data_IF_895783568896
#
_entry.id   IF_895783568896
#
_cell.length_a   1.000
_cell.length_b   1.000
_cell.length_c   1.000
_cell.angle_alpha   90.00
_cell.angle_beta   90.00
_cell.angle_gamma   90.00
#
_symmetry.space_group_name_H-M   'P 1'
#
loop_
_entity.id
_entity.type
_entity.pdbx_description
1 polymer ?
#
# COMPACT_ATOMS: atom_id res chain seq x y z
N UNK A 1 37.57 -27.13 -79.15
CA UNK A 1 36.02 -26.64 -78.25
C UNK A 1 35.71 -27.24 -77.29
N UNK A 2 35.96 -26.44 -76.00
CA UNK A 2 35.27 -26.81 -74.80
C UNK A 2 34.57 -26.21 -74.62
N UNK A 3 33.09 -26.79 -74.17
CA UNK A 3 31.94 -26.75 -73.54
C UNK A 3 31.84 -26.25 -71.98
N UNK A 4 32.06 -25.13 -71.57
CA UNK A 4 31.88 -24.76 -70.44
C UNK A 4 29.80 -24.34 -69.87
N UNK A 5 30.07 -25.75 -69.20
CA UNK A 5 28.51 -25.81 -68.29
C UNK A 5 28.44 -24.83 -66.95
N UNK A 6 27.86 -24.22 -67.08
CA UNK A 6 27.28 -23.28 -66.10
C UNK A 6 25.99 -23.67 -65.48
N UNK A 7 26.56 -24.41 -64.15
CA UNK A 7 25.17 -24.68 -63.08
C UNK A 7 25.14 -23.27 -62.42
N UNK A 8 24.10 -22.69 -62.60
CA UNK A 8 23.17 -21.85 -61.54
C UNK A 8 22.80 -22.25 -60.33
N UNK A 9 23.43 -22.08 -59.30
CA UNK A 9 22.87 -22.16 -57.96
C UNK A 9 21.99 -21.37 -57.78
N UNK A 10 20.45 -21.85 -57.29
CA UNK A 10 19.55 -20.76 -56.83
C UNK A 10 19.51 -21.10 -55.14
N UNK A 11 19.73 -20.22 -54.67
CA UNK A 11 20.07 -20.34 -53.22
C UNK A 11 18.23 -19.56 -53.08
N UNK A 12 17.41 -20.84 -52.18
CA UNK A 12 16.22 -20.37 -51.82
C UNK A 12 16.89 -20.00 -50.47
N UNK A 13 16.11 -18.23 -49.96
CA UNK A 13 16.34 -18.23 -49.27
C UNK A 13 14.98 -18.51 -47.96
N UNK A 14 15.13 -19.25 -47.12
CA UNK A 14 13.99 -19.35 -46.44
C UNK A 14 13.98 -18.47 -45.42
N UNK A 15 13.19 -17.85 -45.83
CA UNK A 15 12.12 -16.60 -44.47
C UNK A 15 11.70 -17.43 -43.56
N UNK A 16 11.86 -17.78 -42.65
CA UNK A 16 11.50 -18.29 -41.32
C UNK A 16 10.46 -17.09 -41.26
N UNK A 17 8.91 -17.68 -41.06
CA UNK A 17 8.08 -16.43 -40.46
C UNK A 17 8.47 -16.09 -39.32
N UNK A 18 8.36 -14.75 -38.96
CA UNK A 18 8.29 -14.24 -37.14
C UNK A 18 7.22 -14.45 -37.13
N UNK A 19 7.02 -15.25 -35.71
CA UNK A 19 5.58 -15.62 -35.25
C UNK A 19 5.78 -14.40 -34.39
N UNK A 20 5.27 -13.19 -34.34
CA UNK A 20 5.02 -12.22 -33.45
C UNK A 20 3.97 -12.72 -32.09
N UNK A 21 5.17 -12.89 -30.94
CA UNK A 21 4.85 -13.86 -30.04
C UNK A 21 4.24 -12.21 -28.85
N UNK A 22 3.88 -12.45 -28.13
CA UNK A 22 3.76 -11.01 -26.60
C UNK A 22 5.26 -10.87 -26.48
N UNK A 23 6.11 -10.16 -25.83
CA UNK A 23 7.32 -9.86 -25.80
C UNK A 23 6.86 -9.17 -23.88
N UNK A 24 7.70 -9.72 -23.17
CA UNK A 24 7.19 -9.46 -21.73
C UNK A 24 8.60 -9.13 -21.15
N UNK A 25 8.82 -7.93 -21.21
CA UNK A 25 9.72 -6.98 -20.76
C UNK A 25 10.12 -6.87 -19.08
N UNK A 26 8.74 -7.27 -18.61
CA UNK A 26 9.40 -7.57 -17.06
C UNK A 26 7.65 -8.07 -16.28
N UNK A 27 7.66 -9.02 -15.96
CA UNK A 27 9.04 -9.86 -14.95
C UNK A 27 9.60 -10.60 -15.60
N UNK A 28 10.84 -11.14 -15.48
CA UNK A 28 11.84 -12.02 -16.44
C UNK A 28 11.29 -13.21 -15.97
N UNK A 29 11.10 -14.20 -17.00
CA UNK A 29 10.93 -15.44 -16.45
C UNK A 29 11.80 -16.25 -15.38
N UNK A 30 11.39 -16.62 -14.60
CA UNK A 30 11.71 -16.91 -12.90
C UNK A 30 12.25 -15.99 -12.24
N UNK A 31 11.74 -14.87 -12.05
CA UNK A 31 12.15 -13.90 -11.43
C UNK A 31 11.69 -14.00 -10.17
N UNK A 32 12.15 -13.79 -8.91
CA UNK A 32 11.48 -13.26 -7.26
C UNK A 32 10.97 -12.00 -7.68
N UNK A 33 10.40 -12.16 -7.13
CA UNK A 33 9.59 -10.45 -6.59
C UNK A 33 8.45 -10.20 -5.47
N UNK A 34 8.35 -9.03 -5.07
CA UNK A 34 6.92 -8.76 -4.38
C UNK A 34 5.91 -8.27 -4.99
N UNK A 35 4.79 -8.12 -4.27
CA UNK A 35 3.74 -8.01 -4.35
C UNK A 35 3.41 -6.53 -3.54
N UNK A 36 3.10 -5.62 -4.85
CA UNK A 36 2.47 -5.92 -6.12
C UNK A 36 4.17 -5.85 -7.20
N UNK A 37 3.75 -6.40 -8.50
CA UNK A 37 5.44 -6.08 -8.83
C UNK A 37 4.49 -5.85 -10.59
N UNK A 38 5.79 -5.08 -11.03
CA UNK A 38 5.04 -4.68 -12.60
C UNK A 38 5.59 -5.46 -13.56
N UNK A 39 4.29 -5.22 -14.10
CA UNK A 39 4.36 -5.67 -16.03
C UNK A 39 4.67 -5.10 -16.26
N UNK A 40 5.52 -5.02 -17.59
CA UNK A 40 5.75 -4.36 -19.12
C UNK A 40 5.83 -5.46 -19.77
N UNK A 41 4.66 -5.79 -21.07
CA UNK A 41 4.64 -6.57 -22.21
C UNK A 41 4.40 -6.07 -23.48
N UNK A 42 4.84 -5.79 -25.04
CA UNK A 42 4.64 -5.14 -26.18
C UNK A 42 4.27 -6.62 -26.76
N UNK A 43 3.28 -6.41 -27.68
CA UNK A 43 2.86 -7.31 -29.29
C UNK A 43 2.06 -6.30 -29.97
N UNK A 44 2.87 -5.85 -30.65
CA UNK A 44 2.54 -5.10 -32.00
C UNK A 44 1.52 -5.93 -32.94
N UNK A 45 2.25 -7.66 -33.36
CA UNK A 45 1.07 -8.47 -33.96
C UNK A 45 1.06 -9.64 -33.07
N UNK A 46 -0.16 -9.79 -33.32
CA UNK A 46 -0.46 -11.32 -32.78
C UNK A 46 -0.99 -12.30 -34.08
N UNK A 47 -0.08 -13.54 -34.43
CA UNK A 47 -0.78 -14.18 -35.58
C UNK A 47 -0.65 -13.48 -36.78
N UNK A 48 0.41 -12.47 -36.94
CA UNK A 48 0.45 -11.87 -38.28
C UNK A 48 -0.65 -10.36 -38.45
N UNK A 49 -1.66 -10.65 -37.30
CA UNK A 49 -2.67 -9.51 -37.03
C UNK A 49 -2.51 -8.87 -36.59
N UNK A 50 -2.60 -7.15 -36.88
CA UNK A 50 -1.89 -5.75 -36.03
C UNK A 50 -2.79 -6.24 -34.07
N UNK A 51 -2.44 -6.13 -33.13
CA UNK A 51 -2.78 -6.04 -31.86
C UNK A 51 -3.50 -4.55 -31.28
N UNK A 52 -5.14 -5.22 -30.87
CA UNK A 52 -5.84 -4.04 -30.77
C UNK A 52 -6.00 -4.20 -29.33
N UNK A 53 -5.91 -5.26 -28.53
CA UNK A 53 -5.57 -5.00 -27.27
C UNK A 53 -4.63 -6.02 -26.32
N UNK A 54 -4.48 -6.05 -25.15
CA UNK A 54 -3.51 -6.62 -24.77
C UNK A 54 -4.05 -6.84 -23.12
N UNK A 55 -3.64 -7.81 -22.56
CA UNK A 55 -4.26 -8.05 -21.21
C UNK A 55 -3.32 -9.17 -20.62
N UNK A 56 -3.56 -9.10 -18.87
CA UNK A 56 -2.87 -10.35 -18.20
C UNK A 56 -3.62 -11.12 -17.19
N UNK A 57 -3.48 -12.16 -16.46
CA UNK A 57 -3.75 -13.25 -15.83
C UNK A 57 -3.10 -13.73 -14.77
N UNK A 58 -3.43 -14.42 -13.76
CA UNK A 58 -2.34 -15.18 -13.16
C UNK A 58 -3.05 -16.36 -12.90
N UNK A 59 -2.19 -17.61 -12.66
CA UNK A 59 -2.36 -18.96 -12.64
C UNK A 59 -3.78 -19.64 -13.42
N UNK A 60 -4.50 -19.80 -12.87
CA UNK A 60 -6.42 -20.38 -13.17
C UNK A 60 -7.20 -19.76 -13.38
N UNK A 61 -6.52 -18.22 -13.07
CA UNK A 61 -7.92 -17.39 -12.79
C UNK A 61 -8.25 -17.00 -14.51
N UNK A 62 -9.58 -17.10 -14.53
CA UNK A 62 -10.98 -16.92 -16.02
C UNK A 62 -10.67 -15.41 -15.84
N UNK A 63 -10.72 -14.48 -14.91
CA UNK A 63 -10.77 -13.14 -14.68
C UNK A 63 -8.83 -12.58 -15.52
N UNK A 64 -8.94 -11.99 -16.55
CA UNK A 64 -8.27 -11.27 -17.19
C UNK A 64 -8.73 -9.60 -17.01
N UNK A 65 -7.47 -8.83 -17.01
CA UNK A 65 -7.47 -7.78 -17.02
C UNK A 65 -7.20 -7.59 -18.34
N UNK A 66 -7.76 -6.37 -19.22
CA UNK A 66 -7.93 -5.71 -20.44
C UNK A 66 -7.25 -4.33 -20.70
N UNK A 67 -6.21 -4.06 -21.38
CA UNK A 67 -5.86 -2.82 -22.14
C UNK A 67 -6.23 -3.09 -23.47
N UNK A 68 -6.51 -1.22 -23.82
CA UNK A 68 -6.77 -1.32 -25.55
C UNK A 68 -5.20 -0.93 -25.63
N UNK A 69 -4.52 -1.26 -26.97
CA UNK A 69 -3.69 -0.94 -27.15
C UNK A 69 -2.67 -2.44 -27.46
N UNK A 70 -1.26 -1.93 -28.14
CA UNK A 70 -0.28 -2.82 -28.39
C UNK A 70 0.56 -2.74 -27.08
N UNK A 71 0.68 -2.43 -26.09
CA UNK A 71 1.43 -2.64 -24.77
C UNK A 71 0.66 -2.52 -23.63
N UNK A 72 0.92 -3.28 -22.76
CA UNK A 72 0.37 -2.91 -21.18
C UNK A 72 1.60 -3.05 -20.04
N UNK A 73 1.24 -2.05 -19.11
CA UNK A 73 2.07 -1.70 -17.85
C UNK A 73 0.92 -1.73 -17.14
N UNK A 74 1.60 -2.17 -16.11
CA UNK A 74 0.34 -2.78 -15.16
C UNK A 74 1.71 -2.77 -13.66
N UNK A 75 0.79 -2.68 -12.15
CA UNK A 75 1.19 -3.42 -11.12
C UNK A 75 0.15 -4.67 -10.95
N UNK A 76 0.92 -5.69 -10.90
CA UNK A 76 0.62 -7.38 -10.50
C UNK A 76 0.20 -7.44 -9.23
N UNK A 77 -0.87 -7.58 -8.78
CA UNK A 77 -0.90 -7.89 -7.52
C UNK A 77 -1.28 -9.74 -7.47
N UNK A 78 -0.59 -10.58 -6.39
CA UNK A 78 -0.78 -12.09 -6.27
C UNK A 78 -0.46 -11.94 -4.43
N UNK A 79 -0.95 -13.17 -4.09
CA UNK A 79 -0.15 -13.91 -2.70
C UNK A 79 1.03 -14.34 -2.92
N UNK A 80 1.74 -14.83 -1.59
CA UNK A 80 3.47 -15.78 -2.04
C UNK A 80 3.20 -16.54 -2.23
N UNK A 81 3.84 -16.82 -2.90
CA UNK A 81 4.54 -18.57 -3.91
C UNK A 81 4.96 -18.40 -5.34
N UNK A 82 4.64 -19.71 -6.03
CA UNK A 82 4.98 -19.49 -7.66
C UNK A 82 3.93 -19.14 -7.98
N UNK A 83 3.80 -17.96 -9.20
CA UNK A 83 2.38 -18.33 -9.84
C UNK A 83 2.94 -18.23 -11.74
N UNK A 84 1.95 -18.41 -12.39
CA UNK A 84 1.91 -18.06 -13.58
C UNK A 84 1.90 -16.99 -14.26
N UNK A 85 2.09 -15.67 -14.96
CA UNK A 85 1.92 -14.69 -15.14
C UNK A 85 1.17 -14.98 -16.82
N UNK A 86 -0.01 -15.25 -16.97
CA UNK A 86 -0.34 -15.49 -18.58
C UNK A 86 -0.13 -13.90 -18.89
N UNK A 87 0.13 -13.59 -20.11
CA UNK A 87 -0.06 -12.10 -21.21
C UNK A 87 -0.23 -12.41 -22.16
N UNK A 88 -1.19 -12.01 -22.41
CA UNK A 88 -2.60 -11.99 -23.84
C UNK A 88 -2.64 -10.93 -25.19
N UNK A 89 -2.56 -11.38 -26.06
CA UNK A 89 -2.62 -10.35 -26.93
C UNK A 89 -3.73 -10.59 -27.83
N UNK A 90 -4.72 -9.79 -28.34
CA UNK A 90 -5.69 -10.00 -29.61
C UNK A 90 -5.63 -9.39 -30.58
N UNK A 91 -5.65 -9.60 -31.73
CA UNK A 91 -5.46 -9.25 -32.92
C UNK A 91 -6.66 -9.35 -33.46
N UNK A 92 -6.42 -7.81 -34.45
CA UNK A 92 -8.12 -6.81 -35.07
C UNK A 92 -9.16 -7.93 -35.89
N UNK A 93 -8.73 -9.14 -36.09
CA UNK A 93 -9.77 -10.50 -37.05
C UNK A 93 -9.73 -11.52 -36.26
N UNK A 94 -9.59 -11.34 -34.72
CA UNK A 94 -10.05 -12.42 -33.71
C UNK A 94 -8.50 -13.13 -32.95
N UNK A 95 -7.21 -13.26 -34.13
CA UNK A 95 -6.17 -14.10 -33.56
C UNK A 95 -6.21 -13.72 -31.92
N UNK A 96 -5.83 -14.83 -30.98
CA UNK A 96 -4.95 -14.54 -29.59
C UNK A 96 -3.74 -15.31 -29.67
N UNK A 97 -2.81 -14.93 -28.79
CA UNK A 97 -1.76 -15.08 -28.26
C UNK A 97 -1.40 -14.45 -27.17
N UNK A 98 -0.37 -15.94 -26.12
CA UNK A 98 -0.02 -16.02 -25.05
C UNK A 98 1.20 -16.00 -24.77
N UNK A 99 2.01 -15.26 -23.91
CA UNK A 99 3.11 -15.73 -23.24
C UNK A 99 3.10 -15.88 -21.97
N UNK A 100 3.68 -17.45 -21.64
CA UNK A 100 3.35 -17.80 -19.92
C UNK A 100 5.02 -17.26 -19.21
N UNK A 101 4.92 -16.40 -17.90
CA UNK A 101 5.92 -16.08 -17.31
C UNK A 101 5.84 -16.90 -15.87
N UNK A 102 6.81 -17.20 -15.29
CA UNK A 102 6.71 -18.32 -14.08
C UNK A 102 7.05 -17.20 -13.01
N UNK A 103 6.98 -16.71 -12.47
CA UNK A 103 7.25 -15.89 -11.33
C UNK A 103 7.41 -16.08 -9.99
N UNK A 104 7.70 -15.84 -9.01
CA UNK A 104 7.88 -16.13 -7.31
C UNK A 104 7.96 -14.84 -6.90
N UNK A 105 6.64 -14.90 -6.33
CA UNK A 105 6.25 -13.74 -5.73
C UNK A 105 6.49 -13.98 -3.89
N UNK A 106 8.04 -13.08 -3.44
CA UNK A 106 8.37 -13.35 -1.83
C UNK A 106 7.48 -13.06 -1.28
N UNK A 107 7.58 -13.14 0.13
CA UNK A 107 6.74 -13.30 1.41
C UNK A 107 7.46 -11.71 1.55
N UNK A 108 6.98 -10.23 1.93
CA UNK A 108 7.50 -9.24 2.21
C UNK A 108 8.77 -9.41 3.25
N UNK A 109 9.98 -8.23 3.72
CA UNK A 109 10.53 -8.90 4.21
C UNK A 109 11.74 -7.52 4.40
N UNK A 110 11.37 -6.89 5.66
CA UNK A 110 12.00 -5.75 5.96
C UNK A 110 13.69 -6.08 5.65
N UNK A 111 14.39 -5.38 5.49
CA UNK A 111 15.80 -5.01 4.57
C UNK A 111 16.50 -4.88 5.94
N UNK A 112 17.54 -6.11 5.39
CA UNK A 112 18.91 -6.08 6.79
C UNK A 112 19.47 -5.09 6.99
N UNK A 113 19.64 -3.63 6.44
CA UNK A 113 19.97 -2.21 6.38
C UNK A 113 19.12 -1.56 6.59
N UNK A 114 17.76 -1.88 6.78
CA UNK A 114 16.70 -0.79 7.47
C UNK A 114 17.07 -0.47 9.05
N UNK A 115 17.21 1.02 8.96
CA UNK A 115 16.87 1.97 9.82
C UNK A 115 15.56 2.02 10.66
N UNK A 116 15.42 1.60 12.38
CA UNK A 116 14.58 1.83 12.72
C UNK A 116 14.43 2.16 14.18
N UNK A 117 13.70 2.68 14.60
CA UNK A 117 12.58 3.54 15.78
C UNK A 117 12.15 2.90 16.29
N UNK A 118 12.11 2.25 17.99
CA UNK A 118 11.23 1.43 18.52
C UNK A 118 10.68 1.60 20.00
N UNK A 119 9.84 1.45 20.35
CA UNK A 119 9.09 1.91 21.41
C UNK A 119 8.95 3.75 21.65
N UNK A 120 8.02 3.87 20.30
CA UNK A 120 7.64 5.00 20.10
C UNK A 120 6.83 5.33 21.10
N UNK A 121 5.90 4.35 21.12
CA UNK A 121 4.48 4.50 22.52
C UNK A 121 5.06 5.01 23.64
N UNK A 122 6.27 4.61 24.29
CA UNK A 122 6.77 5.25 25.61
C UNK A 122 7.39 6.63 25.93
N UNK A 123 7.22 7.36 24.37
CA UNK A 123 8.61 9.03 24.43
C UNK A 123 7.49 10.10 25.13
N UNK A 124 8.11 10.47 25.62
CA UNK A 124 7.48 11.91 26.41
C UNK A 124 6.97 12.50 25.83
N UNK A 125 7.24 12.81 24.37
CA UNK A 125 6.55 14.13 23.69
C UNK A 125 4.97 13.79 23.12
N UNK A 126 4.32 13.01 23.31
CA UNK A 126 2.99 13.01 22.37
C UNK A 126 2.06 13.94 23.27
N UNK A 127 1.12 14.74 22.23
CA UNK A 127 0.09 15.52 22.39
C UNK A 127 -0.91 14.86 22.29
N UNK A 128 -2.07 15.58 22.81
CA UNK A 128 -3.50 15.18 22.85
C UNK A 128 -4.05 16.57 22.03
N UNK A 129 -4.40 16.92 20.64
CA UNK A 129 -5.70 17.12 20.10
C UNK A 129 -6.60 17.49 19.96
N UNK A 130 -7.85 17.70 19.67
CA UNK A 130 -8.78 17.82 19.23
C UNK A 130 -9.17 17.74 17.24
N UNK A 131 -9.40 17.25 16.99
CA UNK A 131 -9.12 17.02 15.22
C UNK A 131 -10.79 17.78 14.91
N UNK A 132 -10.43 18.73 14.07
CA UNK A 132 -11.73 19.60 13.60
C UNK A 132 -12.61 18.96 12.44
N UNK A 133 -11.98 18.18 11.41
CA UNK A 133 -12.34 17.11 10.44
C UNK A 133 -13.67 16.35 11.26
N UNK A 134 -13.52 15.80 12.30
CA UNK A 134 -14.91 15.20 12.95
C UNK A 134 -15.86 16.19 13.15
N UNK A 135 -17.25 16.41 13.39
CA UNK A 135 -18.62 16.99 13.29
C UNK A 135 -18.57 17.54 14.71
N UNK A 136 -18.04 16.65 15.75
CA UNK A 136 -18.40 17.08 17.06
C UNK A 136 -17.11 17.10 18.00
N UNK A 137 -17.01 17.44 19.39
CA UNK A 137 -16.03 17.73 20.45
C UNK A 137 -15.34 16.94 21.13
N UNK A 138 -14.26 16.78 20.91
CA UNK A 138 -13.26 15.58 22.26
C UNK A 138 -12.06 16.37 23.10
N UNK A 139 -12.08 15.70 23.89
CA UNK A 139 -11.32 16.12 24.56
C UNK A 139 -10.26 14.74 25.03
N UNK A 140 -8.80 14.46 24.76
CA UNK A 140 -7.87 13.52 25.22
C UNK A 140 -6.90 13.68 26.26
N UNK A 141 -6.69 12.62 26.93
CA UNK A 141 -6.13 12.28 27.57
C UNK A 141 -4.73 10.87 27.40
N UNK A 142 -3.88 10.98 28.03
CA UNK A 142 -2.95 9.53 27.51
C UNK A 142 -1.65 9.68 28.78
N UNK A 143 -1.54 8.21 29.28
CA UNK A 143 -0.56 7.70 30.14
C UNK A 143 -0.04 6.51 30.16
N UNK A 144 0.96 6.33 30.21
CA UNK A 144 1.44 4.87 30.33
C UNK A 144 0.90 3.82 31.29
N UNK A 145 0.66 2.64 30.71
CA UNK A 145 0.44 1.76 31.52
C UNK A 145 1.60 0.07 31.46
N UNK A 146 1.53 -0.26 32.70
CA UNK A 146 1.88 -1.53 33.08
C UNK A 146 0.67 -2.48 32.92
N UNK A 147 -0.18 -2.74 32.30
CA UNK A 147 -1.10 -3.21 32.55
C UNK A 147 -2.39 -2.66 31.80
N UNK A 148 -2.93 -3.22 30.50
CA UNK A 148 -2.07 -4.06 29.55
C UNK A 148 -0.98 -3.51 29.02
N UNK A 149 0.02 -4.89 28.64
CA UNK A 149 1.64 -3.99 28.20
C UNK A 149 2.06 -5.45 27.63
N UNK A 150 2.60 -5.15 26.73
CA UNK A 150 3.28 -6.32 26.32
C UNK A 150 4.79 -6.16 26.30
N UNK A 151 5.50 -5.12 26.50
CA UNK A 151 7.00 -4.54 26.39
C UNK A 151 7.29 -3.74 27.90
N UNK A 152 6.28 -3.68 28.63
CA UNK A 152 6.07 -3.19 29.99
C UNK A 152 5.64 -2.41 30.47
N UNK A 153 5.05 -1.33 29.19
CA UNK A 153 4.49 -0.20 29.16
C UNK A 153 3.98 0.51 27.70
N UNK A 154 2.83 0.24 27.79
CA UNK A 154 2.14 0.69 26.45
C UNK A 154 1.48 2.06 27.22
N UNK A 155 1.50 2.76 25.72
CA UNK A 155 0.60 4.05 25.48
C UNK A 155 -0.79 3.72 25.68
N UNK A 156 -1.64 4.31 26.94
CA UNK A 156 -3.23 4.39 26.96
C UNK A 156 -3.56 5.83 26.60
N UNK A 157 -4.33 5.84 25.57
CA UNK A 157 -5.48 6.60 25.11
C UNK A 157 -6.73 6.56 25.21
N UNK A 158 -7.36 8.01 26.01
CA UNK A 158 -8.50 7.88 26.07
C UNK A 158 -9.13 9.53 25.21
N UNK A 159 -9.91 9.09 24.82
CA UNK A 159 -10.79 9.97 24.30
C UNK A 159 -12.28 9.90 24.54
N UNK A 160 -12.41 11.56 25.29
CA UNK A 160 -13.78 11.74 25.70
C UNK A 160 -14.44 12.50 24.49
N UNK A 161 -15.54 12.12 24.13
CA UNK A 161 -15.84 13.16 22.77
C UNK A 161 -17.61 12.84 22.83
N UNK A 162 -18.25 14.40 22.31
CA UNK A 162 -19.58 14.33 21.90
C UNK A 162 -19.86 13.95 20.13
N UNK A 163 -20.51 13.77 19.32
CA UNK A 163 -21.23 13.53 18.25
C UNK A 163 -20.13 13.41 17.15
N UNK A 164 -20.03 12.32 17.42
CA UNK A 164 -18.84 11.60 16.67
C UNK A 164 -17.24 12.67 16.18
N UNK A 165 -16.86 13.25 17.91
CA UNK A 165 -15.56 13.83 17.56
C UNK A 165 -14.61 12.99 17.99
N UNK A 166 -13.58 13.40 16.70
CA UNK A 166 -12.45 13.10 17.05
C UNK A 166 -10.86 13.89 17.49
N UNK A 167 -10.07 12.41 18.28
CA UNK A 167 -9.29 12.66 18.93
C UNK A 167 -7.73 12.50 18.64
N UNK A 168 -6.98 13.21 18.13
CA UNK A 168 -5.79 12.99 17.70
C UNK A 168 -4.53 12.77 18.64
N UNK A 169 -3.90 12.08 18.76
CA UNK A 169 -2.86 11.96 19.58
C UNK A 169 -1.40 11.91 18.64
N UNK A 170 -0.07 13.03 18.94
CA UNK A 170 0.51 13.15 17.83
C UNK A 170 2.74 12.82 18.71
N UNK A 171 3.74 12.37 18.45
CA UNK A 171 4.67 12.39 18.92
C UNK A 171 5.44 12.68 17.24
N UNK A 172 6.61 13.56 17.50
CA UNK A 172 7.39 13.26 17.05
C UNK A 172 8.78 12.14 17.37
N UNK A 173 9.76 11.68 16.42
CA UNK A 173 10.44 10.44 16.99
C UNK A 173 11.83 10.26 16.70
N UNK A 174 12.17 11.48 15.64
CA UNK A 174 13.42 11.90 14.59
C UNK A 174 12.95 12.77 13.60
N UNK A 175 14.09 12.76 12.71
CA UNK A 175 14.31 13.31 11.69
C UNK A 175 14.71 12.66 10.33
N UNK A 176 14.06 12.39 9.25
CA UNK A 176 14.84 11.75 8.20
C UNK A 176 13.82 12.42 7.07
N UNK A 177 14.77 12.50 6.01
CA UNK A 177 14.24 13.22 4.65
C UNK A 177 14.59 12.98 3.67
N UNK A 178 15.17 11.76 3.74
CA UNK A 178 15.74 10.71 2.82
C UNK A 178 15.44 9.46 2.61
N UNK A 179 14.93 8.52 4.06
CA UNK A 179 14.14 7.47 3.42
C UNK A 179 12.98 7.52 2.73
N UNK A 180 12.45 6.24 1.73
CA UNK A 180 11.35 6.26 0.89
C UNK A 180 10.42 5.37 1.21
N UNK A 181 11.10 4.10 1.84
CA UNK A 181 9.94 3.07 2.13
C UNK A 181 10.25 3.11 4.13
N UNK A 182 8.93 2.62 4.00
CA UNK A 182 8.47 2.61 6.05
C UNK A 182 7.87 1.57 6.03
N UNK A 183 7.61 0.57 7.17
CA UNK A 183 7.14 -0.19 7.40
C UNK A 183 6.73 0.25 9.25
N UNK A 184 5.23 0.40 9.01
CA UNK A 184 4.68 0.27 10.58
C UNK A 184 4.27 -0.78 11.45
N UNK A 185 4.96 -0.94 12.65
CA UNK A 185 4.68 -2.05 13.18
C UNK A 185 4.54 -2.16 14.68
N UNK A 186 2.72 -1.91 15.15
CA UNK A 186 2.68 -1.65 16.88
C UNK A 186 1.32 -2.83 16.80
N UNK A 187 1.21 -2.63 18.20
CA UNK A 187 0.28 -3.65 18.61
C UNK A 187 -0.78 -2.64 19.55
N UNK A 188 -2.22 -3.43 18.92
CA UNK A 188 -3.24 -2.40 19.92
C UNK A 188 -3.89 -3.38 20.29
N UNK A 189 -4.45 -3.16 21.57
CA UNK A 189 -5.39 -3.67 22.87
C UNK A 189 -6.41 -2.48 23.01
N UNK A 190 -7.95 -3.29 22.47
CA UNK A 190 -9.24 -2.65 22.84
C UNK A 190 -9.43 -2.56 23.71
N UNK A 191 -10.17 -2.23 25.01
CA UNK A 191 -10.79 -2.83 26.40
C UNK A 191 -12.40 -3.18 25.48
N UNK A 192 -13.04 -4.24 26.46
CA UNK A 192 -14.45 -4.34 25.96
C UNK A 192 -15.18 -3.23 26.98
N UNK A 193 -15.96 -2.32 26.62
CA UNK A 193 -16.53 -2.65 25.53
C UNK A 193 -15.78 -1.62 24.19
N UNK A 194 -15.61 -2.38 22.54
CA UNK A 194 -15.18 -1.15 21.91
C UNK A 194 -16.13 -0.35 21.07
N UNK A 195 -17.47 -0.57 21.34
CA UNK A 195 -18.44 0.17 20.57
C UNK A 195 -18.12 1.39 20.76
N UNK A 196 -17.85 2.22 20.88
CA UNK A 196 -17.27 4.00 21.43
C UNK A 196 -16.28 4.36 20.33
N UNK A 197 -15.71 3.55 19.49
CA UNK A 197 -14.75 3.56 18.46
C UNK A 197 -15.20 3.15 17.17
N UNK A 198 -15.45 4.08 16.39
CA UNK A 198 -15.45 4.39 14.80
C UNK A 198 -14.58 3.88 13.67
N UNK A 199 -13.95 4.88 13.72
CA UNK A 199 -12.01 4.25 13.60
C UNK A 199 -11.02 4.58 14.44
N UNK A 200 -10.16 3.60 13.76
CA UNK A 200 -8.54 3.75 14.19
C UNK A 200 -7.46 4.56 13.48
N UNK A 201 -7.55 5.44 13.42
CA UNK A 201 -6.17 5.85 12.45
C UNK A 201 -4.63 5.65 12.99
N UNK A 202 -3.95 5.39 12.39
CA UNK A 202 -2.23 5.05 12.59
C UNK A 202 -1.52 5.60 10.99
N UNK A 203 -1.26 6.94 11.57
CA UNK A 203 -0.09 8.00 10.57
C UNK A 203 0.90 8.08 11.10
N UNK A 204 1.88 7.47 10.01
CA UNK A 204 3.42 8.04 10.20
C UNK A 204 3.65 9.40 8.60
N UNK A 205 4.16 10.33 9.61
CA UNK A 205 4.47 11.63 8.52
C UNK A 205 6.13 12.04 8.46
N UNK A 206 6.41 12.52 7.49
CA UNK A 206 7.83 12.64 6.83
C UNK A 206 7.63 13.97 6.28
N UNK A 207 8.25 15.44 6.98
CA UNK A 207 8.57 16.38 6.22
C UNK A 207 9.79 16.40 5.28
N UNK A 208 9.55 16.89 4.27
CA UNK A 208 10.39 16.32 2.92
C UNK A 208 11.26 17.94 2.95
N UNK A 209 12.66 17.59 2.10
CA UNK A 209 13.58 18.74 2.13
C UNK A 209 13.22 20.31 1.35
N UNK A 210 12.20 19.66 0.59
CA UNK A 210 10.83 20.42 -0.26
C UNK A 210 10.11 21.27 0.83
N UNK A 211 10.16 21.19 1.89
CA UNK A 211 9.00 21.68 3.19
C UNK A 211 7.74 21.32 3.01
N UNK A 212 7.57 20.49 2.01
CA UNK A 212 6.44 19.36 2.26
C UNK A 212 6.50 18.31 3.06
N UNK A 213 5.11 17.94 3.95
CA UNK A 213 4.91 16.74 4.85
C UNK A 213 4.06 16.15 3.61
N UNK A 214 4.63 14.91 3.35
CA UNK A 214 3.96 13.29 3.23
C UNK A 214 3.66 12.64 3.82
N UNK A 215 1.85 12.70 4.08
CA UNK A 215 1.37 11.93 5.07
C UNK A 215 0.90 10.35 4.48
N UNK A 216 1.26 9.55 5.57
CA UNK A 216 1.20 8.43 5.18
C UNK A 216 0.13 7.36 6.32
N UNK A 217 -1.18 8.05 5.67
CA UNK A 217 -2.10 7.97 6.84
C UNK A 217 -3.15 6.85 6.57
N UNK A 218 -2.73 6.02 7.34
CA UNK A 218 -4.02 5.24 7.22
C UNK A 218 -4.88 4.30 8.15
N UNK A 219 -6.33 4.21 7.87
CA UNK A 219 -7.46 3.68 8.98
C UNK A 219 -7.69 2.76 9.04
N UNK A 220 -8.28 2.18 10.18
CA UNK A 220 -9.36 0.63 10.30
C UNK A 220 -10.97 1.94 10.09
N UNK A 221 -11.75 1.94 9.23
CA UNK A 221 -12.94 2.43 9.23
C UNK A 221 -14.04 1.34 9.78
N UNK A 222 -14.46 1.49 10.69
CA UNK A 222 -15.66 0.95 10.97
C UNK A 222 -17.22 1.66 10.03
N UNK A 223 -17.00 2.62 9.41
CA UNK A 223 -18.08 3.24 8.70
C UNK A 223 -17.94 2.68 7.61
N UNK A 224 -16.49 3.14 6.76
CA UNK A 224 -16.52 2.00 5.16
C UNK A 224 -16.66 0.24 5.33
N UNK A 225 -15.95 -0.16 6.72
CA UNK A 225 -15.78 -1.19 6.78
C UNK A 225 -14.43 -1.92 6.02
N UNK A 226 -13.79 -1.11 5.76
CA UNK A 226 -12.32 -1.20 5.37
C UNK A 226 -10.95 -1.03 5.61
N UNK A 227 -10.04 -1.01 5.37
CA UNK A 227 -8.55 -0.33 5.72
C UNK A 227 -8.71 0.93 4.15
N UNK A 228 -8.55 1.86 5.23
CA UNK A 228 -8.52 3.39 4.30
C UNK A 228 -7.11 4.46 4.08
N UNK A 229 -7.15 4.89 3.40
CA UNK A 229 -5.72 5.55 2.98
C UNK A 229 -5.87 7.22 2.98
N UNK A 230 -4.75 7.88 3.38
CA UNK A 230 -4.97 9.31 2.88
C UNK A 230 -4.58 9.66 1.67
N UNK A 231 -5.62 10.78 1.02
CA UNK A 231 -5.74 11.01 -0.34
C UNK A 231 -5.63 12.82 -0.15
N UNK A 232 -4.64 13.11 -1.17
CA UNK A 232 -4.99 14.52 -1.08
C UNK A 232 -5.45 15.17 -2.39
N UNK A 233 -6.55 15.25 -2.67
CA UNK A 233 -7.56 15.77 -4.12
C UNK A 233 -7.12 16.82 -4.41
N UNK A 234 -6.51 17.86 -3.68
CA UNK A 234 -5.69 19.38 -4.10
C UNK A 234 -3.77 19.11 -4.68
N UNK A 235 -3.60 20.31 -4.47
CA UNK A 235 -2.62 20.67 -4.43
C UNK A 235 -1.58 20.52 -2.93
N UNK A 236 -0.36 20.30 -2.83
CA UNK A 236 0.44 21.07 -1.65
C UNK A 236 -0.20 22.21 -1.13
N UNK A 237 0.13 23.23 -1.94
CA UNK A 237 -0.04 24.26 -1.44
C UNK A 237 -1.75 24.85 -0.73
N UNK A 238 -2.84 23.61 -1.73
CA UNK A 238 -4.27 24.16 -1.39
C UNK A 238 -4.86 22.57 -1.69
N UNK A 239 -4.17 21.89 -0.29
CA UNK A 239 -4.89 20.33 -0.12
C UNK A 239 -6.41 20.36 0.01
N UNK A 240 -6.79 19.37 -0.05
CA UNK A 240 -8.15 18.37 -0.12
C UNK A 240 -8.24 16.97 0.44
N UNK A 241 -7.71 17.14 1.83
CA UNK A 241 -7.69 16.00 1.97
C UNK A 241 -9.32 15.09 2.21
N UNK A 242 -8.73 13.74 1.87
CA UNK A 242 -9.60 12.81 1.81
C UNK A 242 -9.03 11.31 1.98
N UNK A 243 -10.28 10.66 2.62
CA UNK A 243 -9.69 8.99 2.84
C UNK A 243 -10.17 8.02 1.32
N UNK A 244 -9.58 7.50 1.00
CA UNK A 244 -9.85 6.97 -0.15
C UNK A 244 -9.98 5.11 0.13
N UNK A 245 -11.12 4.47 0.28
CA UNK A 245 -11.72 3.49 0.87
C UNK A 245 -10.39 2.03 -0.31
N UNK A 246 -10.14 0.92 0.40
CA UNK A 246 -9.30 -0.21 0.07
C UNK A 246 -10.56 -1.25 -0.47
N UNK A 247 -9.91 -2.46 -0.85
CA UNK A 247 -10.92 -3.31 -0.86
C UNK A 247 -10.66 -4.41 0.57
N UNK A 248 -9.77 -4.06 1.06
CA UNK A 248 -9.38 -4.99 2.20
C UNK A 248 -10.20 -4.17 3.22
N UNK A 249 -11.01 -5.35 4.21
CA UNK A 249 -12.45 -5.12 5.25
C UNK A 249 -10.98 -4.78 6.63
N UNK A 250 -11.79 -3.78 7.42
CA UNK A 250 -11.37 -3.73 8.52
C UNK A 250 -12.67 -3.27 9.32
N UNK A 251 -12.88 -3.06 10.54
CA UNK A 251 -13.78 -2.79 11.16
C UNK A 251 -13.49 -3.04 12.39
N UNK A 252 -13.26 -1.89 13.09
CA UNK A 252 -12.36 -2.21 15.19
C UNK A 252 -13.77 -2.80 15.55
N UNK A 253 -14.73 -2.48 15.64
CA UNK A 253 -15.93 -3.39 16.07
C UNK A 253 -15.94 -5.26 15.80
N UNK A 254 -15.36 -5.20 14.71
CA UNK A 254 -15.23 -6.93 14.73
C UNK A 254 -14.24 -7.25 15.60
N UNK A 255 -13.15 -6.45 15.92
CA UNK A 255 -12.49 -6.74 16.35
C UNK A 255 -12.18 -7.66 18.29
N UNK A 256 -11.28 -8.76 18.53
CA UNK A 256 -11.69 -9.18 19.51
C UNK A 256 -11.01 -8.29 20.75
N UNK A 257 -11.97 -8.11 21.80
CA UNK A 257 -11.49 -7.11 22.75
C UNK A 257 -11.09 -7.76 24.27
N UNK A 258 -10.06 -7.01 24.99
CA UNK A 258 -8.87 -7.74 25.69
C UNK A 258 -8.30 -8.59 25.50
N UNK A 259 -8.14 -8.35 24.28
CA UNK A 259 -6.64 -8.98 23.59
C UNK A 259 -5.65 -7.99 22.71
N UNK A 260 -4.24 -8.45 22.61
CA UNK A 260 -3.69 -7.72 21.71
C UNK A 260 -3.53 -7.97 20.27
N UNK A 261 -4.04 -6.68 19.41
CA UNK A 261 -3.81 -6.97 17.83
C UNK A 261 -2.96 -6.71 17.25
N UNK A 262 -1.91 -7.21 16.26
CA UNK A 262 -0.41 -6.88 15.52
C UNK A 262 -0.97 -6.21 14.21
N UNK A 263 -0.67 -5.05 14.00
CA UNK A 263 -1.24 -3.91 12.58
C UNK A 263 0.42 -3.93 12.18
N UNK A 264 0.32 -4.18 10.63
CA UNK A 264 1.58 -3.71 10.45
C UNK A 264 1.29 -3.06 8.57
N UNK A 265 2.09 -2.16 8.68
CA UNK A 265 1.61 -1.54 7.11
C UNK A 265 3.19 -1.16 6.33
N UNK A 266 2.96 -1.86 4.88
CA UNK A 266 4.23 -1.35 3.79
C UNK A 266 3.88 -0.62 3.37
N UNK A 267 4.75 0.86 3.26
CA UNK A 267 4.08 1.72 2.53
C UNK A 267 5.24 2.20 1.58
N UNK A 268 5.82 3.24 0.35
CA UNK A 268 6.71 3.87 0.14
C UNK A 268 6.16 5.48 -0.39
N UNK A 269 7.01 5.89 -0.36
CA UNK A 269 6.70 7.49 -1.45
C UNK A 269 7.62 7.39 -2.35
N UNK A 270 7.15 8.56 -3.55
CA UNK A 270 8.30 8.68 -4.91
C UNK A 270 8.39 10.12 -4.32
N UNK A 271 9.81 10.48 -5.01
CA UNK A 271 10.09 12.40 -4.65
C UNK A 271 9.36 13.23 -4.97
N UNK A 272 7.57 12.86 -5.45
CA UNK A 272 6.92 14.06 -5.66
C UNK A 272 6.21 13.85 -4.41
N UNK A 273 5.84 13.19 -3.45
CA UNK A 273 5.20 13.27 -2.32
C UNK A 273 4.06 12.03 -2.86
N UNK A 274 3.85 11.11 -4.17
CA UNK A 274 2.71 10.27 -3.64
C UNK A 274 3.56 9.19 -3.02
N UNK A 275 2.52 8.47 -2.44
CA UNK A 275 2.34 7.51 -1.22
C UNK A 275 1.88 6.24 -1.94
N UNK A 276 2.84 4.70 -2.08
CA UNK A 276 1.93 3.42 -2.86
C UNK A 276 1.74 2.81 -1.43
N UNK A 277 0.94 2.40 -0.84
CA UNK A 277 0.52 1.55 0.77
C UNK A 277 0.67 0.19 -0.25
N UNK A 278 1.56 -0.91 -0.06
CA UNK A 278 1.14 -1.84 -0.27
C UNK A 278 0.50 -3.16 -0.07
N UNK A 279 0.76 -3.14 1.68
CA UNK A 279 -0.40 -4.16 2.29
C UNK A 279 -0.20 -3.64 3.52
N UNK A 280 -1.16 -4.44 4.39
CA UNK A 280 -1.57 -4.46 5.57
C UNK A 280 -1.77 -5.98 6.19
N UNK A 281 -1.10 -6.30 7.56
CA UNK A 281 -1.12 -7.44 8.08
C UNK A 281 -2.07 -6.73 9.34
N UNK A 282 -3.22 -7.85 9.60
CA UNK A 282 -3.76 -7.51 11.24
C UNK A 282 -3.62 -9.63 11.40
N UNK A 283 -2.68 -9.59 12.36
CA UNK A 283 -2.76 -11.13 13.15
C UNK A 283 -1.82 -11.58 12.33
N UNK A 284 -1.13 -11.20 12.02
CA UNK A 284 -0.61 -11.75 10.61
C UNK A 284 -0.97 -12.26 9.34
N UNK A 285 -2.33 -11.95 9.30
CA UNK A 285 -2.47 -12.13 8.33
C UNK A 285 -3.03 -10.82 6.75
N UNK A 286 -2.32 -11.10 5.73
CA UNK A 286 -1.74 -9.88 4.90
C UNK A 286 -3.39 -9.92 4.30
N UNK A 287 -3.35 -8.67 3.85
CA UNK A 287 -4.75 -8.08 2.76
C UNK A 287 -3.68 -6.97 2.05
N UNK A 288 -3.13 -6.73 0.70
CA UNK A 288 -3.15 -6.17 -0.06
C UNK A 288 -3.75 -5.47 -0.51
N UNK A 289 -3.00 -3.57 -0.18
CA UNK A 289 -4.34 -2.38 -0.81
C UNK A 289 -3.75 -1.99 -1.86
N UNK A 290 -2.59 -1.72 -2.66
CA UNK A 290 -1.73 -2.09 -3.99
C UNK A 290 -2.30 -0.48 -4.14
N UNK A 291 -2.26 0.75 -3.42
CA UNK A 291 -2.72 2.05 -3.51
C UNK A 291 -1.69 2.91 -3.78
N UNK A 292 -1.96 3.51 -5.08
CA UNK A 292 -1.20 4.86 -4.85
C UNK A 292 -2.18 6.15 -5.02
N UNK A 293 -1.73 7.29 -4.44
CA UNK A 293 -2.35 8.59 -4.14
C UNK A 293 -1.40 9.73 -3.98
N UNK A 294 -1.69 11.02 -4.31
CA UNK A 294 -0.98 12.19 -3.70
C UNK A 294 -1.17 12.31 -2.40
N UNK A 295 -0.19 12.60 -1.49
CA UNK A 295 -0.10 12.43 -0.11
C UNK A 295 0.54 13.91 0.73
N UNK A 296 0.98 14.60 -0.85
CA UNK A 296 2.18 15.67 -0.07
C UNK A 296 1.21 16.67 0.20
N UNK A 297 1.53 17.04 1.42
CA UNK A 297 0.74 18.64 2.25
C UNK A 297 1.90 19.86 2.55
N UNK A 298 1.62 20.99 1.75
CA UNK A 298 2.65 21.82 2.40
C UNK A 298 1.94 22.55 3.78
N UNK A 299 1.99 22.05 4.81
CA UNK A 299 2.14 22.48 5.81
C UNK A 299 2.86 23.40 6.65
N UNK A 300 3.85 23.65 6.24
CA UNK A 300 4.93 24.58 6.95
C UNK A 300 5.53 23.77 8.26
N UNK A 301 5.33 22.67 8.40
CA UNK A 301 6.04 22.14 9.29
C UNK A 301 7.64 22.16 9.46
N UNK A 302 8.46 21.68 10.42
CA UNK A 302 10.35 21.85 10.41
C UNK A 302 10.30 20.47 10.26
N UNK A 303 11.18 20.30 9.79
CA UNK A 303 11.32 19.16 9.17
C UNK A 303 11.51 18.17 10.64
N UNK A 304 10.67 16.77 10.69
CA UNK A 304 10.62 15.81 11.64
C UNK A 304 9.82 14.39 10.87
N UNK A 305 9.93 13.10 11.81
CA UNK A 305 9.38 11.81 11.77
C UNK A 305 8.59 12.34 12.62
N UNK A 306 6.94 11.77 12.38
CA UNK A 306 5.82 12.01 13.73
C UNK A 306 4.95 11.03 12.95
N UNK A 307 4.39 10.26 14.21
CA UNK A 307 3.18 9.23 14.19
C UNK A 307 1.97 9.96 15.09
N UNK A 308 0.99 9.41 14.11
CA UNK A 308 -0.59 9.76 14.90
C UNK A 308 -0.82 8.58 15.32
N UNK A 309 -1.79 8.74 16.06
CA UNK A 309 -3.04 7.48 16.53
C UNK A 309 -4.29 8.67 16.89
N UNK A 310 -5.03 8.23 16.37
CA UNK A 310 -6.13 8.75 16.39
C UNK A 310 -7.86 7.97 16.82
N UNK A 311 -8.23 8.74 17.50
CA UNK A 311 -9.73 7.78 17.91
C UNK A 311 -10.86 8.49 17.31
N UNK A 312 -11.83 8.01 16.49
CA UNK A 312 -13.09 8.16 16.06
C UNK A 312 -13.99 7.94 17.04
N UNK A 313 -15.26 8.73 16.95
CA UNK A 313 -16.10 8.67 18.18
C UNK A 313 -17.56 7.94 17.26
N UNK A 314 -17.98 6.86 18.12
CA UNK A 314 -18.84 6.07 16.93
C UNK A 314 -20.38 6.35 17.50
N UNK A 315 -20.70 7.27 17.77
CA UNK A 315 -22.25 7.77 18.55
C UNK A 315 -22.35 9.17 18.15
N UNK A 316 -23.74 9.51 18.43
CA UNK A 316 -24.14 10.57 18.72
C UNK A 316 -24.29 11.12 19.99
N UNK A 317 -24.09 11.93 20.98
CA UNK A 317 -23.71 12.48 22.11
C UNK A 317 -22.93 11.92 22.49
N UNK A 318 -22.57 12.06 24.31
CA UNK A 318 -21.03 11.87 25.11
C UNK A 318 -20.78 10.75 25.30
N UNK A 319 -19.84 10.32 24.67
CA UNK A 319 -18.92 8.43 24.54
C UNK A 319 -17.40 9.00 25.30
N UNK A 320 -16.91 7.88 25.78
CA UNK A 320 -15.67 7.33 26.46
C UNK A 320 -14.97 6.76 25.65
N UNK A 321 -13.81 6.41 24.35
CA UNK A 321 -13.44 5.56 24.07
C UNK A 321 -11.86 5.54 24.82
N UNK A 322 -11.51 4.06 24.55
CA UNK A 322 -10.39 4.00 24.87
C UNK A 322 -9.49 2.87 24.50
N UNK A 323 -8.04 2.93 23.96
CA UNK A 323 -6.68 2.28 23.21
C UNK A 323 -5.85 1.72 23.81
N UNK A 324 -5.13 1.22 23.65
CA UNK A 324 -3.72 1.12 24.03
C UNK A 324 -3.06 0.55 23.35
N UNK A 325 -1.59 1.17 22.62
CA UNK A 325 -0.53 0.75 21.69
C UNK A 325 0.74 0.43 22.20
N UNK A 326 1.10 -0.53 22.20
CA UNK A 326 2.58 -0.93 22.32
C UNK A 326 3.40 -1.52 21.34
N UNK A 327 4.46 -1.45 21.54
CA UNK A 327 5.68 -2.12 20.73
C UNK A 327 5.99 -1.47 19.62
N UNK A 328 5.52 -0.20 19.21
CA UNK A 328 4.95 0.60 18.14
C UNK A 328 6.89 1.02 17.78
N UNK A 329 7.24 0.30 16.57
CA UNK A 329 8.47 0.41 15.65
C UNK A 329 7.86 1.28 14.00
N UNK A 330 9.13 2.14 14.10
CA UNK A 330 8.80 2.43 12.41
C UNK A 330 10.20 1.71 11.69
N UNK A 331 10.30 1.10 11.02
CA UNK A 331 11.34 0.77 9.84
C UNK A 331 11.69 1.49 8.99
N UNK A 332 12.59 1.93 7.99
CA UNK A 332 12.99 2.85 7.09
C UNK A 332 14.21 2.86 6.27
N UNK A 333 13.96 2.85 4.88
CA UNK A 333 15.04 2.62 3.95
C UNK A 333 15.28 3.38 2.60
#
# INVERSE_FOLDING_TARGET
>A
MKNLCYVSLIFATFVAPAFASVTVNSPAGGAQVESPFSLSADAATCSSQVTTAMGYSLDNNSETTIVKGSSVHADVMSGTGTHTLHVKAWGEAGSSCVTDVAVTVEAFAIPSDASSVSGIQVLSGWKAQHDTAGTGGSNGSMSLANSPSRSGFARKFVSNYSDYGNQRFDVSFGDDTTSTNFFYDAWLYLPSPSTSIANLEMDMNQVMPNGQTVIFGFQCDGWSGTWDVTENKGTPEAPVDAWLHSQAACNPHKWSTNIWHHIQVSYYRDDSGKVTYKSVWLDGIESSLNMTVPSAFALGWAPTLLTNFQIDGAVAGSDTATAYLDDLTIYRW
#
